data_IF_829297156877
#
_entry.id   IF_829297156877
#
_cell.length_a   1.000
_cell.length_b   1.000
_cell.length_c   1.000
_cell.angle_alpha   90.00
_cell.angle_beta   90.00
_cell.angle_gamma   90.00
#
_symmetry.space_group_name_H-M   'P 1'
#
loop_
_entity.id
_entity.type
_entity.pdbx_description
1 polymer ?
#
# COMPACT_ATOMS: atom_id res chain seq x y z
N UNK A 1 -16.31 -9.24 -20.69
CA UNK A 1 -15.11 -8.50 -20.58
C UNK A 1 -14.76 -9.71 -19.21
N UNK A 2 -13.56 -10.15 -19.12
CA UNK A 2 -12.84 -10.60 -18.27
C UNK A 2 -12.84 -10.04 -16.74
N UNK A 3 -12.10 -10.89 -15.72
CA UNK A 3 -11.58 -10.52 -14.40
C UNK A 3 -10.28 -9.63 -14.60
N UNK A 4 -9.42 -9.64 -15.80
CA UNK A 4 -8.51 -9.42 -16.00
C UNK A 4 -8.48 -8.45 -17.17
N UNK A 5 -9.49 -7.73 -17.65
CA UNK A 5 -9.79 -6.73 -18.76
C UNK A 5 -8.57 -5.78 -18.38
N UNK A 6 -8.20 -4.99 -19.56
CA UNK A 6 -7.66 -3.69 -19.46
C UNK A 6 -8.93 -2.39 -18.96
N UNK A 7 -10.13 -2.41 -19.40
CA UNK A 7 -11.22 -2.01 -19.62
C UNK A 7 -12.08 -2.20 -17.85
N UNK A 8 -12.45 -1.07 -17.30
CA UNK A 8 -13.43 -1.23 -16.52
C UNK A 8 -14.34 -2.14 -16.55
N UNK A 9 -15.29 -3.23 -15.81
CA UNK A 9 -15.84 -3.98 -16.25
C UNK A 9 -17.06 -3.62 -14.85
N UNK A 10 -17.74 -4.41 -14.99
CA UNK A 10 -19.16 -4.85 -14.17
C UNK A 10 -19.22 -3.99 -13.04
N UNK A 11 -19.78 -2.71 -13.42
CA UNK A 11 -19.88 -1.22 -12.84
C UNK A 11 -18.91 -0.26 -11.55
N UNK A 12 -18.97 1.14 -11.56
CA UNK A 12 -18.26 1.84 -11.30
C UNK A 12 -18.02 1.42 -9.87
N UNK A 13 -16.92 1.86 -9.01
CA UNK A 13 -16.73 1.60 -7.70
C UNK A 13 -17.14 2.77 -6.88
N UNK A 14 -18.02 2.50 -5.74
CA UNK A 14 -18.71 3.42 -5.22
C UNK A 14 -18.11 3.35 -3.70
N UNK A 15 -17.73 4.96 -3.49
CA UNK A 15 -17.08 4.91 -2.23
C UNK A 15 -18.54 4.55 -1.05
N UNK A 16 -17.74 3.85 -0.06
CA UNK A 16 -19.11 3.66 1.12
C UNK A 16 -19.95 2.78 0.62
N UNK A 17 -20.14 2.55 -0.31
CA UNK A 17 -21.26 1.02 -1.44
C UNK A 17 -20.73 -0.05 -0.27
N UNK A 18 -22.02 -0.75 -0.62
CA UNK A 18 -21.91 -2.65 -0.33
C UNK A 18 -20.58 -3.15 -0.38
N UNK A 19 -20.04 -3.12 -2.27
CA UNK A 19 -18.58 -3.78 -1.99
C UNK A 19 -17.20 -3.07 -1.58
N UNK A 20 -17.52 -1.47 -0.91
CA UNK A 20 -16.27 -1.09 0.08
C UNK A 20 -16.22 -1.52 0.92
N UNK A 21 -17.29 -1.14 1.90
CA UNK A 21 -17.70 -1.54 3.33
C UNK A 21 -17.23 -3.05 3.39
N UNK A 22 -17.82 -3.79 2.36
CA UNK A 22 -17.52 -5.77 2.47
C UNK A 22 -16.01 -5.54 1.89
N UNK A 23 -15.13 -4.82 1.78
CA UNK A 23 -13.95 -5.13 1.28
C UNK A 23 -12.94 -4.93 1.96
N UNK A 24 -13.55 -3.70 3.12
CA UNK A 24 -12.90 -2.94 4.34
C UNK A 24 -13.36 -3.99 5.26
N UNK A 25 -14.26 -4.51 5.14
CA UNK A 25 -14.65 -5.84 6.31
C UNK A 25 -13.52 -6.79 6.34
N UNK A 26 -13.58 -7.53 5.17
CA UNK A 26 -12.57 -8.71 4.69
C UNK A 26 -10.70 -7.97 4.98
N UNK A 27 -10.80 -7.08 4.80
CA UNK A 27 -9.36 -6.34 5.42
C UNK A 27 -9.35 -6.36 6.35
N UNK A 28 -9.83 -5.97 7.00
CA UNK A 28 -9.99 -5.85 8.48
C UNK A 28 -9.89 -7.17 8.88
N UNK A 29 -10.59 -8.01 8.93
CA UNK A 29 -10.66 -9.47 9.43
C UNK A 29 -9.65 -10.02 8.79
N UNK A 30 -8.88 -9.81 7.48
CA UNK A 30 -7.49 -10.68 7.30
C UNK A 30 -6.37 -10.22 8.06
N UNK A 31 -6.53 -8.67 8.41
CA UNK A 31 -5.36 -8.19 8.88
C UNK A 31 -5.65 -8.80 10.57
N UNK A 32 -6.64 -8.82 11.04
CA UNK A 32 -7.05 -9.39 12.92
C UNK A 32 -6.46 -10.50 12.49
N UNK A 33 -6.93 -11.65 11.64
CA UNK A 33 -6.18 -12.80 11.81
C UNK A 33 -4.85 -13.12 11.52
N UNK A 34 -4.13 -12.57 10.96
CA UNK A 34 -3.14 -12.59 10.15
C UNK A 34 -2.05 -12.32 12.01
N UNK A 35 -2.62 -11.57 12.65
CA UNK A 35 -2.52 -11.41 13.91
C UNK A 35 -2.14 -12.24 14.74
N UNK A 36 -4.03 -12.85 15.04
CA UNK A 36 -4.23 -13.68 15.92
C UNK A 36 -3.56 -14.93 15.62
N UNK A 37 -3.36 -15.33 14.54
CA UNK A 37 -2.08 -16.37 13.99
C UNK A 37 -1.32 -16.46 14.56
N UNK A 38 -0.57 -15.15 14.47
CA UNK A 38 1.15 -14.94 14.81
C UNK A 38 1.43 -15.26 16.27
N UNK A 39 0.00 -14.21 16.95
CA UNK A 39 0.77 -14.59 18.54
C UNK A 39 0.27 -16.11 19.01
N UNK A 40 -0.56 -16.86 18.19
CA UNK A 40 -0.71 -18.34 18.96
C UNK A 40 0.73 -19.05 18.42
N UNK A 41 1.79 -18.95 17.40
CA UNK A 41 2.75 -19.35 17.02
C UNK A 41 3.84 -19.10 17.67
N UNK A 42 4.49 -20.59 17.50
CA UNK A 42 5.90 -20.27 17.97
C UNK A 42 7.09 -20.32 16.30
N UNK A 43 8.19 -19.78 17.08
CA UNK A 43 9.40 -19.00 16.20
C UNK A 43 9.40 -19.19 14.85
N UNK A 44 9.08 -20.62 14.75
CA UNK A 44 8.78 -21.55 13.11
C UNK A 44 7.26 -21.28 12.24
N UNK A 45 6.17 -21.42 13.68
CA UNK A 45 5.34 -20.91 12.36
C UNK A 45 5.60 -19.63 12.43
N UNK A 46 5.64 -18.62 12.89
CA UNK A 46 5.54 -17.27 12.45
C UNK A 46 6.77 -16.74 11.41
N UNK A 47 8.29 -17.61 11.59
CA UNK A 47 8.88 -17.28 9.90
C UNK A 47 8.25 -18.09 8.86
N UNK A 48 7.31 -19.09 8.92
CA UNK A 48 6.03 -19.24 7.85
C UNK A 48 5.24 -18.60 7.56
N UNK A 49 4.59 -17.63 8.62
CA UNK A 49 3.63 -17.10 7.96
C UNK A 49 3.91 -15.45 7.57
N UNK A 50 5.32 -15.25 7.89
CA UNK A 50 5.93 -13.82 7.00
C UNK A 50 6.83 -14.10 5.86
N UNK A 51 7.26 -15.53 5.53
CA UNK A 51 6.95 -16.14 4.45
C UNK A 51 5.99 -15.83 3.59
N UNK A 52 4.66 -16.53 3.71
CA UNK A 52 3.61 -16.51 3.03
C UNK A 52 2.92 -15.06 2.94
N UNK A 53 2.89 -14.04 3.82
CA UNK A 53 2.64 -13.14 3.70
C UNK A 53 3.81 -12.40 2.89
N UNK A 54 4.94 -12.13 2.87
CA UNK A 54 5.63 -11.36 2.06
C UNK A 54 5.85 -12.79 0.29
N UNK A 55 5.46 -13.40 0.51
CA UNK A 55 5.43 -13.74 -1.06
C UNK A 55 4.03 -13.65 -1.64
N UNK A 56 2.80 -13.31 -0.82
CA UNK A 56 1.52 -12.95 -1.26
C UNK A 56 2.32 -11.69 -1.60
N UNK A 57 2.34 -10.39 -0.57
CA UNK A 57 2.33 -9.09 -0.80
C UNK A 57 3.12 -8.74 -2.15
N UNK A 58 4.54 -9.53 -2.51
CA UNK A 58 5.17 -9.33 -3.82
C UNK A 58 4.50 -10.24 -5.05
N UNK A 59 3.71 -11.32 -4.51
CA UNK A 59 3.49 -11.59 -6.18
C UNK A 59 2.36 -11.08 -6.12
N UNK A 60 1.49 -10.65 -5.46
CA UNK A 60 0.42 -9.79 -6.32
C UNK A 60 0.63 -8.21 -7.05
N UNK A 61 1.96 -7.55 -6.30
CA UNK A 61 2.23 -6.82 -7.19
C UNK A 61 3.05 -7.14 -8.28
N UNK A 62 3.84 -8.10 -7.96
CA UNK A 62 4.48 -8.60 -9.54
C UNK A 62 3.01 -8.71 -10.78
N UNK A 63 2.24 -9.95 -10.03
CA UNK A 63 0.69 -9.80 -11.21
C UNK A 63 0.48 -8.44 -11.22
N UNK A 64 -0.26 -7.23 -10.88
CA UNK A 64 -0.10 -6.16 -10.88
C UNK A 64 0.56 -5.51 -12.09
N UNK A 65 1.97 -6.07 -12.06
CA UNK A 65 2.98 -5.20 -13.09
C UNK A 65 2.97 -5.82 -14.41
N UNK A 66 2.94 -7.42 -14.12
CA UNK A 66 2.50 -8.13 -15.38
C UNK A 66 1.05 -7.79 -16.23
N UNK A 67 0.09 -7.82 -15.25
CA UNK A 67 -1.04 -7.24 -15.97
C UNK A 67 -0.82 -6.05 -16.89
N UNK A 68 -0.37 -4.72 -16.09
CA UNK A 68 0.06 -3.42 -16.52
C UNK A 68 1.07 -3.68 -17.71
N UNK A 69 1.80 -4.41 -18.04
CA UNK A 69 2.48 -4.94 -18.67
C UNK A 69 1.73 -5.64 -20.38
N UNK A 70 0.82 -6.71 -19.86
CA UNK A 70 0.05 -6.91 -20.38
C UNK A 70 -0.57 -6.32 -21.41
N UNK A 71 -0.70 -5.54 -21.22
CA UNK A 71 -1.95 -4.61 -21.66
C UNK A 71 -1.35 -3.32 -21.83
N UNK A 72 -0.28 -3.24 -21.97
CA UNK A 72 0.24 -1.50 -23.06
C UNK A 72 0.13 -0.65 -21.90
N UNK A 73 -0.26 -0.92 -20.81
CA UNK A 73 -0.27 -0.02 -19.81
C UNK A 73 0.59 0.23 -19.02
N UNK A 74 1.90 -0.31 -19.09
CA UNK A 74 3.12 -0.02 -17.99
C UNK A 74 3.78 1.12 -18.38
N UNK A 75 3.93 2.37 -17.64
CA UNK A 75 4.53 3.44 -17.95
C UNK A 75 5.70 3.61 -16.80
N UNK A 76 6.83 4.01 -17.18
CA UNK A 76 7.72 4.96 -16.25
C UNK A 76 7.31 6.06 -15.47
N UNK A 77 6.72 6.93 -15.70
CA UNK A 77 5.70 7.91 -15.15
C UNK A 77 4.78 8.03 -14.13
N UNK A 78 4.17 6.48 -14.16
CA UNK A 78 3.15 5.50 -13.11
C UNK A 78 3.32 4.61 -12.50
N UNK A 79 4.65 3.78 -12.74
CA UNK A 79 4.68 2.75 -12.32
C UNK A 79 5.94 2.23 -11.58
N UNK A 80 7.28 3.27 -11.77
CA UNK A 80 8.27 2.90 -10.41
C UNK A 80 7.36 3.11 -9.11
N UNK A 81 8.25 2.07 -8.31
CA UNK A 81 8.00 2.24 -6.87
C UNK A 81 8.13 3.74 -6.09
N UNK A 82 7.42 4.59 -6.04
CA UNK A 82 8.37 5.90 -5.67
C UNK A 82 7.10 6.49 -4.92
N UNK A 83 5.62 5.83 -4.95
CA UNK A 83 4.69 6.15 -3.80
C UNK A 83 4.75 5.63 -2.82
N UNK A 84 4.52 6.47 -1.63
CA UNK A 84 4.35 5.63 -0.31
C UNK A 84 4.31 4.17 -0.42
N UNK A 85 3.28 3.78 -0.73
CA UNK A 85 2.46 2.38 -0.62
C UNK A 85 3.63 1.49 -1.50
N UNK A 86 3.80 2.06 -2.03
CA UNK A 86 4.34 1.01 -3.36
C UNK A 86 6.02 0.78 -2.71
N UNK A 87 7.03 1.93 -2.20
CA UNK A 87 8.29 1.74 -1.25
C UNK A 87 7.66 0.42 -0.26
N UNK A 88 6.45 0.60 0.38
CA UNK A 88 6.36 -0.19 1.35
C UNK A 88 6.08 -1.59 1.70
N UNK A 89 5.73 -1.79 -0.15
CA UNK A 89 5.37 -3.18 -0.56
C UNK A 89 6.73 -3.90 -0.73
N UNK A 90 7.80 -3.59 -0.76
CA UNK A 90 9.50 -3.86 -1.24
C UNK A 90 10.02 -3.72 0.33
N UNK A 91 10.10 -2.78 0.96
CA UNK A 91 10.65 -2.49 1.98
C UNK A 91 10.09 -2.74 3.04
N UNK A 92 8.46 -2.97 3.08
CA UNK A 92 8.04 -3.70 4.57
C UNK A 92 8.25 -5.36 4.26
N UNK A 93 8.25 -5.68 3.10
CA UNK A 93 8.49 -7.35 2.71
C UNK A 93 10.13 -7.64 3.62
N UNK A 94 11.08 -7.03 2.42
CA UNK A 94 12.39 -6.89 3.37
C UNK A 94 12.53 -7.05 4.91
N UNK A 95 11.73 -6.06 5.21
CA UNK A 95 11.87 -6.40 6.71
C UNK A 95 10.90 -6.61 7.70
N UNK A 96 10.23 -7.00 7.19
CA UNK A 96 9.34 -8.33 7.75
C UNK A 96 10.20 -9.56 7.58
N UNK A 97 11.30 -10.00 6.64
CA UNK A 97 12.06 -11.15 6.46
C UNK A 97 13.11 -10.63 7.88
N UNK A 98 14.11 -9.55 7.15
CA UNK A 98 15.02 -9.40 7.98
C UNK A 98 15.14 -7.78 8.60
N UNK A 99 14.48 -7.93 9.76
CA UNK A 99 14.18 -6.68 10.68
C UNK A 99 15.14 -5.49 10.73
N UNK A 100 14.66 -4.38 10.29
CA UNK A 100 15.81 -3.73 10.59
C UNK A 100 15.25 -1.93 11.53
N UNK A 101 15.87 -1.97 12.64
CA UNK A 101 15.09 -0.23 13.13
C UNK A 101 14.50 0.61 12.06
N UNK A 102 15.18 0.61 10.87
CA UNK A 102 14.70 1.64 10.05
C UNK A 102 13.22 1.68 9.33
N UNK A 103 13.45 -0.16 9.05
CA UNK A 103 12.87 -0.57 8.51
C UNK A 103 11.05 -1.20 9.10
N UNK A 104 11.46 -1.16 10.81
CA UNK A 104 10.26 -1.07 11.38
C UNK A 104 9.88 0.34 11.78
N UNK A 105 10.52 1.25 11.33
CA UNK A 105 10.06 3.17 11.83
C UNK A 105 9.47 3.09 10.34
N UNK A 106 9.62 3.41 9.38
CA UNK A 106 9.39 3.24 8.08
C UNK A 106 8.00 2.79 7.73
N UNK A 107 7.99 1.25 8.23
CA UNK A 107 6.70 0.40 8.15
C UNK A 107 5.36 0.86 8.76
N UNK A 108 5.67 1.46 10.15
CA UNK A 108 5.17 1.88 11.42
C UNK A 108 4.50 3.08 11.05
N UNK A 109 5.08 3.94 10.72
CA UNK A 109 5.04 5.42 10.66
C UNK A 109 4.38 5.77 9.28
N UNK A 110 4.74 5.68 8.02
CA UNK A 110 4.23 5.78 6.49
C UNK A 110 3.18 4.54 6.24
N UNK A 111 3.17 3.34 6.74
CA UNK A 111 2.24 2.35 6.57
C UNK A 111 0.69 2.74 7.46
N UNK A 112 0.96 3.26 8.61
CA UNK A 112 -0.31 3.39 9.13
C UNK A 112 -0.49 4.74 9.09
N UNK A 113 0.39 5.64 8.90
CA UNK A 113 -0.11 6.86 7.87
C UNK A 113 -1.12 6.46 6.62
N UNK A 114 -0.51 6.16 5.52
CA UNK A 114 -0.91 5.96 4.12
C UNK A 114 -1.86 4.67 3.75
N UNK A 115 -1.55 3.51 4.79
CA UNK A 115 -2.75 2.80 4.14
C UNK A 115 -4.21 2.65 4.58
N UNK A 116 -4.64 2.89 6.02
CA UNK A 116 -5.50 3.73 6.34
C UNK A 116 -6.61 3.89 5.45
N UNK A 117 -5.47 5.50 4.92
CA UNK A 117 -5.79 6.47 4.03
C UNK A 117 -6.64 6.13 2.64
N UNK A 118 -5.48 5.22 2.25
CA UNK A 118 -5.92 4.59 0.79
C UNK A 118 -6.87 3.68 0.51
N UNK A 119 -6.98 3.14 1.82
CA UNK A 119 -8.36 2.01 1.74
C UNK A 119 -9.71 2.74 2.21
N UNK A 120 -9.75 3.88 3.19
CA UNK A 120 -11.00 4.59 2.88
C UNK A 120 -10.95 5.69 1.79
N UNK A 121 -10.10 5.72 0.96
CA UNK A 121 -10.48 6.91 -0.42
C UNK A 121 -9.91 6.36 -1.52
N UNK A 122 -10.18 5.05 -1.83
CA UNK A 122 -9.17 3.99 -2.78
C UNK A 122 -9.08 4.47 -4.19
N UNK A 123 -7.75 4.76 -4.83
CA UNK A 123 -8.20 5.33 -6.35
C UNK A 123 -8.34 3.83 -7.20
N UNK A 124 -9.35 3.66 -7.75
CA UNK A 124 -9.87 2.25 -7.92
C UNK A 124 -10.64 3.01 -9.22
N UNK A 125 -11.01 4.67 -9.27
CA UNK A 125 -11.63 4.62 -10.22
C UNK A 125 -12.95 3.92 -10.95
N UNK A 126 -13.14 3.86 -11.91
CA UNK A 126 -14.08 2.54 -12.00
C UNK A 126 -14.09 0.95 -12.45
N UNK A 127 -13.33 0.39 -11.81
CA UNK A 127 -12.94 -0.76 -10.98
C UNK A 127 -13.79 -1.47 -10.00
N UNK A 128 -14.73 -2.48 -10.27
CA UNK A 128 -15.41 -2.94 -8.71
C UNK A 128 -15.02 -3.72 -8.88
N UNK A 129 -15.83 -4.64 -7.97
CA UNK A 129 -15.61 -5.68 -7.00
C UNK A 129 -15.42 -7.30 -7.83
N UNK A 130 -15.82 -7.06 -9.23
CA UNK A 130 -15.71 -8.06 -10.22
C UNK A 130 -14.25 -8.27 -10.83
N UNK A 131 -13.47 -7.28 -10.88
CA UNK A 131 -12.31 -7.17 -11.25
C UNK A 131 -10.60 -7.22 -10.53
N UNK A 132 -9.79 -7.70 -11.33
CA UNK A 132 -8.65 -8.29 -10.56
C UNK A 132 -7.90 -6.83 -9.38
N UNK A 133 -8.05 -5.49 -10.41
CA UNK A 133 -7.41 -4.41 -10.12
C UNK A 133 -8.06 -3.96 -8.33
N UNK A 134 -9.20 -4.67 -7.92
CA UNK A 134 -10.15 -4.41 -7.15
C UNK A 134 -9.68 -4.92 -6.04
N UNK A 135 -9.55 -6.10 -5.72
CA UNK A 135 -9.22 -7.20 -5.15
C UNK A 135 -7.50 -6.82 -4.78
N UNK A 136 -6.53 -6.87 -5.83
CA UNK A 136 -5.34 -6.28 -5.71
C UNK A 136 -5.09 -5.13 -4.73
N UNK A 137 -5.83 -4.05 -5.08
CA UNK A 137 -5.65 -3.06 -3.59
C UNK A 137 -6.34 -3.42 -2.86
N UNK A 138 -7.11 -4.09 -2.52
CA UNK A 138 -7.75 -4.13 -1.11
C UNK A 138 -6.59 -5.12 -0.38
N UNK A 139 -6.53 -6.41 -1.11
CA UNK A 139 -4.79 -6.99 -0.49
C UNK A 139 -3.56 -6.65 -0.05
N UNK A 140 -3.49 -5.44 -1.16
CA UNK A 140 -2.02 -5.00 -1.05
C UNK A 140 -2.19 -4.00 0.64
N UNK A 141 -2.87 -3.07 0.52
CA UNK A 141 -3.25 -2.34 1.20
C UNK A 141 -3.49 -2.71 2.99
N UNK A 142 -4.15 -3.97 2.70
CA UNK A 142 -4.45 -4.95 3.96
C UNK A 142 -3.03 -5.45 4.51
N UNK A 143 -2.11 -6.06 3.63
CA UNK A 143 -0.84 -6.19 3.91
C UNK A 143 0.23 -5.34 4.42
N UNK A 144 -0.05 -4.02 3.99
CA UNK A 144 0.75 -2.96 4.18
C UNK A 144 0.32 -2.57 6.20
N UNK A 145 -1.08 -2.42 6.26
CA UNK A 145 -1.45 -2.75 7.19
C UNK A 145 -0.92 -3.91 7.88
N UNK A 146 -0.75 -4.77 7.59
CA UNK A 146 -0.72 -6.19 9.03
C UNK A 146 0.89 -5.75 9.02
N UNK A 147 1.51 -5.44 8.13
CA UNK A 147 3.17 -5.59 8.62
C UNK A 147 3.75 -5.16 9.98
N UNK A 148 3.33 -3.46 10.27
CA UNK A 148 3.22 -2.79 11.27
C UNK A 148 2.72 -3.60 12.60
N UNK A 149 1.35 -3.83 12.14
CA UNK A 149 0.98 -4.59 13.49
C UNK A 149 1.37 -5.71 14.04
N UNK A 150 2.15 -6.64 12.57
CA UNK A 150 2.76 -7.89 13.43
C UNK A 150 3.72 -7.03 14.08
N UNK A 151 4.78 -6.25 13.90
CA UNK A 151 5.88 -5.93 14.68
C UNK A 151 5.59 -5.61 15.64
N UNK A 152 4.66 -5.15 16.60
CA UNK A 152 4.18 -4.43 17.61
C UNK A 152 3.43 -5.38 18.46
N UNK A 153 2.43 -5.98 17.67
CA UNK A 153 1.63 -7.10 18.47
C UNK A 153 2.30 -8.25 18.22
N UNK A 154 2.83 -8.96 17.87
CA UNK A 154 3.26 -10.30 17.72
C UNK A 154 5.01 -10.24 17.74
N UNK A 155 5.99 -9.32 17.85
CA UNK A 155 7.49 -9.04 17.67
C UNK A 155 7.49 -8.74 19.17
N UNK A 156 6.84 -7.92 19.39
CA UNK A 156 7.30 -7.12 20.72
C UNK A 156 7.77 -5.54 19.89
N UNK A 157 8.04 -5.02 19.05
CA UNK A 157 8.53 -4.29 18.41
C UNK A 157 8.31 -2.86 18.24
N UNK A 158 8.31 -1.90 19.18
CA UNK A 158 7.47 -0.84 19.91
C UNK A 158 8.18 0.09 18.73
N UNK A 159 7.07 1.38 17.98
CA UNK A 159 7.82 2.67 17.37
C UNK A 159 8.16 3.17 18.54
N UNK A 160 8.95 4.20 18.65
CA UNK A 160 9.89 5.60 19.16
C UNK A 160 9.60 6.64 19.07
N UNK A 161 10.00 7.77 19.55
CA UNK A 161 9.40 9.16 19.22
C UNK A 161 10.89 9.85 18.39
N UNK A 162 12.66 9.07 18.76
CA UNK A 162 13.14 9.30 17.63
C UNK A 162 12.68 8.24 16.29
N UNK A 163 12.73 7.35 15.99
CA UNK A 163 11.77 6.51 14.91
C UNK A 163 11.04 7.05 13.98
N UNK A 164 10.19 7.84 14.93
CA UNK A 164 9.36 9.05 13.94
C UNK A 164 9.94 10.09 13.47
N UNK A 165 10.98 10.83 13.87
CA UNK A 165 12.44 11.98 12.99
C UNK A 165 12.65 11.11 12.04
N UNK A 166 13.04 9.84 12.24
CA UNK A 166 13.96 9.07 11.39
C UNK A 166 13.03 9.01 9.92
N UNK A 167 11.78 8.60 10.45
CA UNK A 167 10.79 8.24 9.38
C UNK A 167 10.57 9.45 8.98
N UNK A 168 10.06 10.62 8.99
CA UNK A 168 10.05 12.23 9.09
C UNK A 168 11.17 12.46 7.80
N UNK A 169 12.24 12.60 8.61
CA UNK A 169 13.46 12.57 7.16
C UNK A 169 13.79 11.78 6.34
N UNK A 170 12.99 10.49 6.37
CA UNK A 170 13.12 9.70 4.97
C UNK A 170 11.82 9.95 4.18
N UNK A 171 10.50 10.71 4.66
CA UNK A 171 9.31 10.73 4.10
C UNK A 171 10.30 12.17 3.04
N UNK A 172 11.00 13.42 3.83
CA UNK A 172 11.63 14.35 3.03
C UNK A 172 12.37 13.88 2.21
N UNK A 173 13.10 13.05 2.25
CA UNK A 173 14.21 12.57 0.73
C UNK A 173 13.58 11.39 -0.08
N UNK A 174 12.67 10.87 0.43
CA UNK A 174 11.70 10.07 -0.68
C UNK A 174 10.86 11.54 -1.51
N UNK A 175 10.10 12.30 -1.05
CA UNK A 175 9.43 13.38 -1.56
C UNK A 175 10.20 14.26 -2.63
N UNK A 176 11.39 14.40 -2.19
CA UNK A 176 12.64 15.16 -2.86
C UNK A 176 13.06 14.07 -4.01
N UNK A 177 13.49 13.08 -3.84
CA UNK A 177 13.75 12.39 -4.70
C UNK A 177 12.26 11.80 -5.92
N UNK A 178 11.03 12.24 -5.40
CA UNK A 178 10.21 12.14 -6.30
C UNK A 178 9.81 13.43 -6.46
N UNK A 179 9.80 14.42 -6.59
CA UNK A 179 10.12 15.82 -7.15
C UNK A 179 10.85 15.95 -7.98
N UNK A 180 12.18 15.15 -8.11
CA UNK A 180 13.24 15.73 -9.20
C UNK A 180 12.67 14.35 -10.41
N UNK A 181 12.27 13.35 -9.95
CA UNK A 181 11.24 12.04 -10.57
C UNK A 181 10.14 12.85 -11.99
N UNK A 182 9.54 13.24 -10.97
CA UNK A 182 8.50 14.26 -11.91
C UNK A 182 8.33 14.96 -12.46
N UNK A 183 10.15 15.97 -12.07
CA UNK A 183 10.48 17.12 -13.55
C UNK A 183 10.64 16.09 -14.51
N UNK A 184 11.46 15.46 -14.46
CA UNK A 184 11.86 14.85 -15.65
C UNK A 184 11.15 13.85 -16.16
N UNK A 185 9.94 13.02 -15.97
CA UNK A 185 9.30 12.34 -16.70
C UNK A 185 8.22 12.82 -16.98
N UNK A 186 7.47 14.31 -16.08
CA UNK A 186 5.83 14.92 -16.58
C UNK A 186 5.05 13.67 -15.37
N UNK A 187 5.80 13.18 -14.32
CA UNK A 187 4.93 12.36 -13.63
C UNK A 187 4.08 13.14 -12.47
N UNK A 188 3.98 11.94 -11.92
CA UNK A 188 2.94 12.65 -9.85
C UNK A 188 3.17 12.14 -9.37
N UNK A 189 4.49 11.11 -8.61
CA UNK A 189 4.44 10.17 -7.68
C UNK A 189 4.46 11.11 -6.27
N UNK A 190 4.16 10.79 -5.51
CA UNK A 190 3.79 11.10 -4.24
C UNK A 190 2.65 12.74 -4.27
N UNK A 191 1.90 12.54 -5.35
CA UNK A 191 1.45 14.12 -5.30
C UNK A 191 1.84 15.19 -4.72
N UNK A 192 3.30 15.74 -5.27
CA UNK A 192 4.18 16.18 -4.52
C UNK A 192 4.26 17.85 -5.95
N UNK A 193 3.70 17.69 -7.24
CA UNK A 193 3.71 18.51 -8.52
C UNK A 193 2.12 18.69 -8.38
N UNK A 194 1.17 17.88 -8.48
CA UNK A 194 -0.11 18.43 -8.44
C UNK A 194 -1.31 17.54 -7.35
N UNK A 195 -2.29 17.92 -6.96
CA UNK A 195 -3.39 17.04 -6.59
C UNK A 195 -3.73 15.44 -7.39
N UNK A 196 -4.35 15.03 -6.41
CA UNK A 196 -4.80 13.58 -7.74
C UNK A 196 -6.11 13.81 -8.42
N UNK A 197 -6.21 13.35 -9.31
CA UNK A 197 -7.50 13.02 -10.05
C UNK A 197 -8.23 12.38 -9.18
N UNK A 198 -8.77 11.59 -8.46
CA UNK A 198 -10.17 11.60 -7.74
C UNK A 198 -9.66 12.22 -6.38
N UNK A 199 -10.84 11.77 -5.63
CA UNK A 199 -11.39 12.93 -4.39
C UNK A 199 -10.44 12.25 -3.51
N UNK A 200 -9.69 13.21 -2.75
CA UNK A 200 -8.79 12.99 -2.02
C UNK A 200 -9.09 14.11 -0.62
N UNK A 201 -8.53 13.53 0.72
CA UNK A 201 -7.98 14.66 1.87
C UNK A 201 -7.23 15.74 1.16
N UNK A 202 -7.00 15.66 0.43
CA UNK A 202 -6.06 16.66 -0.46
C UNK A 202 -6.46 17.69 -1.13
N UNK A 203 -8.15 17.46 -1.51
CA UNK A 203 -9.29 18.48 -1.70
C UNK A 203 -9.36 19.20 -0.65
N UNK A 204 -9.38 19.08 0.87
CA UNK A 204 -9.44 20.24 1.64
C UNK A 204 -8.23 21.48 1.67
N UNK A 205 -7.05 21.19 0.79
CA UNK A 205 -6.15 21.98 0.79
C UNK A 205 -6.29 23.26 0.21
N UNK A 206 -5.87 24.63 0.38
CA UNK A 206 -6.06 25.21 -0.89
C UNK A 206 -5.55 24.84 -1.83
N UNK A 207 -5.52 25.38 -3.19
CA UNK A 207 -4.54 24.83 -4.34
C UNK A 207 -3.37 25.02 -4.81
N UNK A 208 -2.88 26.69 -3.92
CA UNK A 208 -1.64 27.12 -4.03
C UNK A 208 -0.66 26.50 -2.95
N UNK A 209 -1.25 25.50 -2.69
CA UNK A 209 0.07 24.75 -1.37
C UNK A 209 -0.04 23.74 -1.79
N UNK A 210 0.25 22.75 -3.25
CA UNK A 210 0.37 21.47 -3.55
C UNK A 210 1.52 21.89 -5.01
#
# INVERSE_FOLDING_TARGET
>A
MGYFSASPCCGPFRLFGAQHLGALGATALGVAGTIALGRRQEAAGRRRTRAVVVASLWGQEIAYHAWKARHGMWRTKDMLPLHLCSVLVWAGGINLIRPTRLGDDLTWYWGLAGAPQALLTPDLAEFGDRHFRFHQFFISHGFLLSIPLWQVLVEGRRPTAGGGVRAYGMLLAQAGLAHLVNRRLGSNYMFVTRKPDTASLLDKLPADRV
#
